data_IF_459265101985
#
_entry.id   IF_459265101985
#
_cell.length_a   1.000
_cell.length_b   1.000
_cell.length_c   1.000
_cell.angle_alpha   90.00
_cell.angle_beta   90.00
_cell.angle_gamma   90.00
#
_symmetry.space_group_name_H-M   'P 1'
#
loop_
_entity.id
_entity.type
_entity.pdbx_description
1 polymer ?
#
# COMPACT_ATOMS: atom_id res chain seq x y z
N UNK A 1 15.99 -21.08 5.04
CA UNK A 1 15.44 -19.48 5.46
C UNK A 1 16.30 -19.05 6.48
N UNK A 2 17.49 -17.45 5.81
CA UNK A 2 17.98 -16.95 6.73
C UNK A 2 17.05 -16.55 8.08
N UNK A 3 17.93 -16.06 9.14
CA UNK A 3 17.47 -15.84 10.31
C UNK A 3 16.85 -14.96 10.05
N UNK A 4 16.96 -13.45 9.11
CA UNK A 4 16.37 -11.91 8.99
C UNK A 4 15.09 -12.26 7.86
N UNK A 5 14.80 -13.45 7.08
CA UNK A 5 13.78 -13.34 6.11
C UNK A 5 13.76 -12.74 5.20
N UNK A 6 14.85 -12.12 4.86
CA UNK A 6 15.23 -11.48 3.97
C UNK A 6 13.93 -11.42 2.12
N UNK A 7 13.82 -13.03 2.45
CA UNK A 7 12.73 -12.98 1.19
C UNK A 7 11.09 -13.05 1.11
N UNK A 8 10.67 -11.84 1.71
CA UNK A 8 9.86 -12.12 2.44
C UNK A 8 8.24 -11.64 0.90
N UNK A 9 7.92 -12.94 1.17
CA UNK A 9 7.08 -13.03 -0.17
C UNK A 9 5.58 -13.30 0.38
N UNK A 10 4.91 -12.44 -0.50
CA UNK A 10 3.67 -12.30 -0.02
C UNK A 10 2.58 -12.97 1.30
N UNK A 11 2.15 -11.96 1.97
CA UNK A 11 1.15 -13.00 2.97
C UNK A 11 1.27 -14.17 4.14
N UNK A 12 2.61 -14.89 4.09
CA UNK A 12 3.30 -16.09 3.98
C UNK A 12 3.83 -15.35 5.50
N UNK A 13 4.76 -14.70 5.49
CA UNK A 13 5.75 -14.03 6.58
C UNK A 13 4.92 -13.24 7.68
N UNK A 14 4.96 -13.17 9.01
CA UNK A 14 4.86 -12.23 10.14
C UNK A 14 4.71 -10.73 9.30
N UNK A 15 3.95 -9.61 9.94
CA UNK A 15 3.82 -8.26 9.78
C UNK A 15 5.30 -8.15 11.01
N UNK A 16 6.36 -7.65 10.30
CA UNK A 16 7.33 -7.01 11.36
C UNK A 16 7.35 -5.69 11.85
N UNK A 17 7.26 -5.23 13.20
CA UNK A 17 6.97 -3.99 13.41
C UNK A 17 8.87 -3.54 13.72
N UNK A 18 9.05 -2.51 12.32
CA UNK A 18 10.06 -2.05 12.37
C UNK A 18 11.07 -1.45 13.34
N UNK A 19 9.96 -0.85 14.13
CA UNK A 19 10.51 -0.56 15.75
C UNK A 19 11.25 -0.96 16.82
N UNK A 20 10.81 -2.75 16.13
CA UNK A 20 11.76 -3.36 17.25
C UNK A 20 12.92 -4.04 16.83
N UNK A 21 13.51 -3.25 15.34
CA UNK A 21 14.70 -3.44 15.07
C UNK A 21 15.29 -2.63 15.28
N UNK A 22 15.20 -1.28 16.06
CA UNK A 22 15.72 -0.10 16.92
C UNK A 22 16.80 -0.52 17.88
N UNK A 23 18.00 0.00 18.01
CA UNK A 23 18.71 -0.30 19.18
C UNK A 23 17.97 -0.40 20.51
N UNK A 24 17.76 -1.27 21.56
CA UNK A 24 18.16 -0.72 22.88
C UNK A 24 18.40 -0.30 23.94
N UNK A 25 18.44 -0.04 24.80
CA UNK A 25 19.47 0.18 25.93
C UNK A 25 20.77 1.10 25.83
N UNK A 26 21.63 0.39 26.35
CA UNK A 26 23.02 1.12 25.83
C UNK A 26 23.46 1.78 24.11
N UNK A 27 22.64 0.80 23.59
CA UNK A 27 22.82 1.21 21.87
C UNK A 27 21.65 2.20 21.25
N UNK A 28 20.53 2.32 22.02
CA UNK A 28 19.91 3.42 21.93
C UNK A 28 20.49 4.62 21.62
N UNK A 29 21.82 5.23 22.47
CA UNK A 29 22.82 6.21 22.70
C UNK A 29 23.31 6.10 21.25
N UNK A 30 24.11 5.55 20.14
CA UNK A 30 24.27 5.22 18.78
C UNK A 30 23.31 5.73 18.08
N UNK A 31 21.86 6.10 18.05
CA UNK A 31 20.89 6.68 17.09
C UNK A 31 21.27 8.53 17.00
N UNK A 32 21.57 8.95 16.12
CA UNK A 32 21.49 10.17 15.94
C UNK A 32 20.14 10.89 16.51
N UNK A 33 20.35 11.79 17.28
CA UNK A 33 19.86 12.82 17.93
C UNK A 33 18.52 13.69 17.14
N UNK A 34 19.38 14.00 16.64
CA UNK A 34 18.78 15.20 15.56
C UNK A 34 18.22 15.04 14.03
N UNK A 35 18.38 13.36 13.98
CA UNK A 35 17.58 13.02 12.53
C UNK A 35 16.83 12.16 12.54
N UNK A 36 15.89 11.66 11.54
CA UNK A 36 14.73 10.59 11.43
C UNK A 36 15.35 9.69 11.94
N UNK A 37 14.59 8.77 12.43
CA UNK A 37 14.91 7.33 12.23
C UNK A 37 14.67 6.74 10.75
N UNK A 38 15.42 5.93 9.95
CA UNK A 38 15.30 5.67 8.62
C UNK A 38 14.86 3.54 8.08
N UNK A 39 13.62 3.66 7.90
CA UNK A 39 13.65 2.41 7.28
C UNK A 39 13.72 2.55 5.55
N UNK A 40 14.24 1.15 5.23
CA UNK A 40 14.07 0.90 3.83
C UNK A 40 13.41 0.14 3.73
N UNK A 41 12.03 0.01 3.08
CA UNK A 41 11.62 -1.48 2.36
C UNK A 41 11.46 -2.19 1.54
N UNK A 42 12.58 -2.77 1.23
CA UNK A 42 12.85 -3.38 -0.36
C UNK A 42 11.68 -4.54 -1.01
N UNK A 43 11.21 -4.57 -1.94
CA UNK A 43 10.10 -5.10 -2.53
C UNK A 43 9.29 -5.89 -1.64
N UNK A 44 8.95 -4.74 -0.13
CA UNK A 44 7.82 -5.28 0.39
C UNK A 44 6.40 -5.82 0.41
N UNK A 45 5.97 -5.79 -0.57
CA UNK A 45 5.17 -5.62 -1.46
C UNK A 45 3.69 -5.85 -1.41
N UNK A 46 3.68 -5.38 -0.24
CA UNK A 46 1.94 -4.86 0.77
C UNK A 46 2.75 -3.93 2.05
N UNK A 47 1.45 -3.19 2.60
CA UNK A 47 1.90 -2.38 3.36
C UNK A 47 1.90 -2.76 4.62
N UNK A 48 1.67 -4.42 5.04
CA UNK A 48 1.89 -4.89 6.38
C UNK A 48 2.50 -4.04 7.59
N UNK A 49 4.17 -4.17 6.87
CA UNK A 49 5.56 -4.02 7.89
C UNK A 49 5.16 -2.31 8.29
N UNK A 50 4.71 -1.30 7.25
CA UNK A 50 4.25 0.03 7.57
C UNK A 50 3.19 -0.15 8.28
N UNK A 51 1.85 -0.03 8.20
CA UNK A 51 1.19 -0.25 9.05
C UNK A 51 1.28 -0.81 10.56
N UNK A 52 1.59 -1.62 10.46
CA UNK A 52 2.16 -2.63 12.15
C UNK A 52 3.25 -1.64 12.91
N UNK A 53 4.07 -1.02 12.07
CA UNK A 53 5.32 -0.17 12.74
C UNK A 53 4.55 0.95 13.20
N UNK A 54 3.60 1.70 11.69
CA UNK A 54 2.79 2.97 12.23
C UNK A 54 1.82 2.73 13.29
N UNK A 55 1.02 1.39 13.90
CA UNK A 55 -0.13 1.60 14.26
C UNK A 55 0.83 1.06 16.33
N UNK A 56 1.97 0.50 15.69
CA UNK A 56 2.77 0.57 17.32
C UNK A 56 3.48 2.12 17.34
N UNK A 57 3.87 2.65 17.25
CA UNK A 57 4.90 3.70 16.95
C UNK A 57 4.59 4.46 18.21
N UNK A 58 3.77 4.51 18.88
CA UNK A 58 4.48 4.75 20.28
C UNK A 58 4.39 4.11 21.06
N UNK A 59 4.80 3.14 20.98
CA UNK A 59 5.58 2.03 21.78
C UNK A 59 7.07 2.27 21.95
N UNK A 60 7.64 3.12 20.48
CA UNK A 60 8.91 3.05 20.00
C UNK A 60 9.28 4.34 20.38
N UNK A 61 10.10 4.68 21.94
CA UNK A 61 10.00 6.36 21.98
C UNK A 61 11.28 7.07 21.10
N UNK A 62 12.31 6.57 20.23
CA UNK A 62 12.76 6.66 18.84
C UNK A 62 12.01 7.28 18.31
N UNK A 63 10.86 6.61 17.72
CA UNK A 63 9.24 6.89 16.41
C UNK A 63 8.71 8.09 17.31
N UNK A 64 8.68 8.50 18.14
CA UNK A 64 8.38 9.74 19.06
C UNK A 64 8.59 10.35 19.25
N UNK A 65 10.04 10.72 19.10
CA UNK A 65 10.88 12.08 19.28
C UNK A 65 10.60 13.03 18.57
N UNK A 66 10.61 13.78 19.38
CA UNK A 66 10.41 15.60 18.65
C UNK A 66 12.09 15.97 17.83
N UNK A 67 11.83 16.51 16.40
CA UNK A 67 12.65 16.73 15.77
C UNK A 67 12.38 18.38 15.41
N UNK A 68 13.73 18.97 14.74
CA UNK A 68 13.38 20.83 14.50
C UNK A 68 11.80 20.39 13.61
N UNK A 69 11.46 21.72 13.63
CA UNK A 69 10.16 21.76 12.85
C UNK A 69 10.30 21.47 11.01
N UNK A 70 9.09 20.65 10.99
CA UNK A 70 9.59 20.18 9.61
C UNK A 70 9.99 19.06 9.47
N UNK A 71 10.45 18.28 10.38
CA UNK A 71 11.12 16.71 10.65
C UNK A 71 10.23 16.12 10.85
N UNK A 72 9.97 14.73 10.10
CA UNK A 72 9.26 13.84 11.15
C UNK A 72 10.38 12.78 12.22
N UNK A 73 9.38 12.50 13.10
CA UNK A 73 10.63 11.30 13.73
C UNK A 73 10.99 9.86 13.03
N UNK A 74 10.52 10.02 11.77
CA UNK A 74 10.77 8.51 11.27
C UNK A 74 10.08 9.24 9.62
N UNK A 75 11.16 8.51 9.13
CA UNK A 75 10.88 8.30 7.56
C UNK A 75 11.03 6.91 6.72
N UNK A 76 9.77 6.12 6.27
CA UNK A 76 9.80 5.31 5.68
C UNK A 76 10.05 5.35 4.27
N UNK A 77 10.94 4.68 3.36
CA UNK A 77 11.22 4.66 2.30
C UNK A 77 11.04 2.79 1.92
N UNK A 78 9.70 3.11 1.15
CA UNK A 78 9.01 1.79 0.10
C UNK A 78 9.87 1.97 -1.24
N UNK A 79 10.73 0.55 -1.55
CA UNK A 79 11.19 0.46 -3.24
C UNK A 79 10.12 -0.79 -3.07
N UNK A 80 9.48 -0.53 -4.65
CA UNK A 80 8.72 -2.01 -5.02
C UNK A 80 9.09 -2.00 -6.58
N UNK A 81 9.16 -3.37 -6.99
CA UNK A 81 9.97 -3.73 -8.80
C UNK A 81 8.54 -3.15 -9.35
N UNK A 82 7.46 -3.46 -8.85
CA UNK A 82 6.14 -3.04 -9.58
C UNK A 82 5.14 -2.42 -9.23
N UNK A 83 4.75 -0.65 -9.88
CA UNK A 83 3.94 0.69 -9.63
C UNK A 83 2.39 -0.03 -9.04
N UNK A 84 2.38 -1.26 -9.78
CA UNK A 84 1.23 -1.87 -8.66
C UNK A 84 1.54 -2.31 -7.52
N UNK A 85 2.11 -2.69 -7.06
CA UNK A 85 2.81 -2.89 -5.93
C UNK A 85 3.03 -1.83 -4.84
N UNK A 86 3.44 -0.80 -5.58
CA UNK A 86 3.21 0.71 -4.44
C UNK A 86 2.23 1.74 -4.83
N UNK A 87 1.29 0.59 -5.47
CA UNK A 87 -0.36 1.59 -5.38
C UNK A 87 -0.85 1.14 -4.64
N UNK A 88 -0.68 -0.59 -4.34
CA UNK A 88 -1.53 -1.30 -3.18
C UNK A 88 -0.94 -1.05 -2.21
N UNK A 89 0.33 -0.92 -2.00
CA UNK A 89 0.84 -0.07 -0.37
C UNK A 89 0.42 0.93 0.15
N UNK A 90 -0.26 2.20 -0.88
CA UNK A 90 -0.85 3.30 -0.85
C UNK A 90 -2.24 2.98 -0.69
N UNK A 91 -2.66 1.98 -1.54
CA UNK A 91 -4.52 1.94 -1.12
C UNK A 91 -4.48 1.19 0.11
N UNK A 92 -3.79 0.56 0.76
CA UNK A 92 -3.96 -0.33 2.16
C UNK A 92 -3.56 0.69 3.37
N UNK A 93 -2.71 1.78 2.95
CA UNK A 93 -2.61 2.56 3.86
C UNK A 93 -3.45 4.04 3.92
N UNK A 94 -4.63 3.80 3.02
CA UNK A 94 -5.49 4.79 2.47
C UNK A 94 -6.49 3.76 3.43
N UNK A 95 -6.78 2.67 3.17
CA UNK A 95 -7.83 2.26 3.97
C UNK A 95 -7.80 2.48 5.94
N UNK A 96 -6.79 2.12 6.10
CA UNK A 96 -6.25 2.67 7.50
C UNK A 96 -6.51 3.96 7.60
N UNK A 97 -6.36 4.81 6.96
CA UNK A 97 -6.61 6.28 7.54
C UNK A 97 -8.61 6.79 7.31
N UNK A 98 -8.85 5.85 6.57
CA UNK A 98 -10.30 6.12 6.09
C UNK A 98 -11.33 5.84 7.58
N UNK A 99 -11.53 7.63 7.70
CA UNK A 99 -12.47 8.02 8.92
C UNK A 99 -14.02 7.91 8.93
N UNK A 100 -14.21 7.60 7.66
CA UNK A 100 -15.23 7.22 6.70
C UNK A 100 -16.08 5.93 7.04
N UNK A 101 -15.61 5.02 7.05
CA UNK A 101 -15.68 3.76 7.09
C UNK A 101 -14.96 3.30 8.97
N UNK A 102 -16.18 2.63 9.86
CA UNK A 102 -16.07 2.22 10.86
C UNK A 102 -14.80 0.89 11.37
N UNK A 103 -14.07 1.34 12.44
CA UNK A 103 -12.89 0.37 12.69
C UNK A 103 -12.98 -0.99 12.36
N UNK A 104 -14.21 -2.05 12.49
CA UNK A 104 -13.97 -3.14 12.73
C UNK A 104 -14.29 -3.32 10.72
N UNK A 105 -15.06 -2.41 10.09
CA UNK A 105 -15.38 -2.84 8.93
C UNK A 105 -13.79 -2.48 7.82
N UNK A 106 -13.46 -1.22 8.79
CA UNK A 106 -11.91 -1.08 7.87
C UNK A 106 -10.84 -2.07 8.15
N UNK A 107 -10.85 -3.02 9.20
CA UNK A 107 -9.86 -4.28 9.39
C UNK A 107 -10.81 -5.45 8.35
N UNK A 108 -11.86 -5.17 7.91
CA UNK A 108 -12.43 -6.37 7.02
C UNK A 108 -12.00 -6.27 5.68
N UNK A 109 -12.50 -4.70 5.30
CA UNK A 109 -11.94 -4.34 4.16
C UNK A 109 -10.72 -4.07 3.47
N UNK A 110 -9.52 -4.26 4.26
CA UNK A 110 -7.75 -4.21 4.30
C UNK A 110 -7.57 -5.71 4.08
N UNK A 111 -8.26 -6.37 4.95
CA UNK A 111 -7.72 -8.19 4.78
C UNK A 111 -8.27 -8.58 3.62
N UNK A 112 -9.66 -8.14 2.85
CA UNK A 112 -10.48 -8.15 1.57
C UNK A 112 -8.99 -7.89 0.71
N UNK A 113 -8.95 -6.77 0.56
CA UNK A 113 -8.21 -6.02 -0.40
C UNK A 113 -6.68 -6.61 -0.68
N UNK A 114 -6.19 -6.84 1.00
CA UNK A 114 -5.19 -7.90 1.22
C UNK A 114 -4.75 -9.01 0.53
N UNK A 115 -5.65 -9.80 1.24
CA UNK A 115 -5.64 -11.33 0.92
C UNK A 115 -6.17 -12.17 0.09
N UNK A 116 -7.31 -11.03 -1.01
CA UNK A 116 -8.84 -12.21 -1.23
C UNK A 116 -8.44 -11.95 -2.89
N UNK A 117 -8.38 -13.39 -3.78
CA UNK A 117 -8.44 -13.64 -4.75
C UNK A 117 -9.69 -12.74 -5.48
N UNK A 118 -10.74 -12.46 -4.90
CA UNK A 118 -12.17 -12.41 -5.56
C UNK A 118 -12.41 -11.35 -4.69
N UNK A 119 -12.88 -10.32 -4.91
CA UNK A 119 -13.55 -9.19 -3.53
C UNK A 119 -15.20 -9.29 -3.88
N UNK A 120 -15.85 -9.41 -2.42
CA UNK A 120 -17.49 -9.05 -2.67
C UNK A 120 -17.24 -7.73 -3.16
N UNK A 121 -19.04 -7.31 -3.88
CA UNK A 121 -19.21 -6.76 -4.28
C UNK A 121 -19.16 -5.09 -3.69
N UNK A 122 -19.57 -5.02 -2.28
CA UNK A 122 -18.67 -3.83 -1.19
C UNK A 122 -17.22 -3.00 -1.32
N UNK A 123 -16.64 -4.50 -1.42
CA UNK A 123 -15.29 -4.06 -1.33
C UNK A 123 -14.85 -3.81 -2.76
N UNK A 124 -15.73 -4.01 -3.62
CA UNK A 124 -14.90 -3.77 -4.86
C UNK A 124 -15.31 -2.40 -5.56
N UNK A 125 -16.91 -1.87 -5.02
CA UNK A 125 -17.93 -1.07 -5.06
C UNK A 125 -16.68 0.29 -4.40
N UNK A 126 -16.02 -0.15 -2.87
CA UNK A 126 -14.91 0.77 -1.92
C UNK A 126 -13.83 0.86 -2.60
N UNK A 127 -13.33 -0.01 -3.68
CA UNK A 127 -11.98 -0.29 -4.16
C UNK A 127 -12.30 0.89 -5.27
N UNK A 128 -13.30 0.70 -6.20
CA UNK A 128 -12.97 1.72 -7.30
C UNK A 128 -13.36 3.13 -6.83
N UNK A 129 -14.24 3.67 -5.90
CA UNK A 129 -14.16 4.74 -5.04
C UNK A 129 -12.93 5.23 -4.34
N UNK A 130 -12.28 4.05 -3.89
CA UNK A 130 -10.78 4.83 -3.12
C UNK A 130 -9.96 4.88 -4.66
N UNK A 131 -9.50 4.01 -5.37
CA UNK A 131 -8.84 4.39 -6.51
C UNK A 131 -9.11 5.19 -7.50
N UNK A 132 -10.21 6.02 -7.73
CA UNK A 132 -10.59 7.54 -8.11
C UNK A 132 -9.91 8.72 -7.41
N UNK A 133 -10.66 8.56 -5.60
CA UNK A 133 -9.64 9.48 -4.80
C UNK A 133 -8.30 9.40 -4.96
N UNK A 134 -7.91 8.44 -5.16
CA UNK A 134 -5.96 7.93 -5.05
C UNK A 134 -5.40 8.38 -6.45
N UNK A 135 -5.97 8.44 -7.65
CA UNK A 135 -5.43 8.96 -9.06
C UNK A 135 -5.66 10.15 -8.50
N UNK A 136 -6.57 10.61 -8.57
CA UNK A 136 -7.09 12.42 -8.01
C UNK A 136 -5.91 12.84 -6.64
N UNK A 137 -5.68 11.88 -5.88
CA UNK A 137 -4.29 12.62 -5.12
C UNK A 137 -3.00 12.81 -5.93
N UNK A 138 -2.74 11.16 -6.22
CA UNK A 138 -1.80 11.05 -7.02
C UNK A 138 -0.79 12.65 -7.91
N UNK A 139 -1.93 12.61 -8.90
CA UNK A 139 -1.97 13.78 -10.22
C UNK A 139 -2.16 15.11 -9.46
N UNK A 140 -2.51 14.85 -8.43
CA UNK A 140 -2.48 16.70 -7.07
C UNK A 140 -0.85 16.77 -6.97
N UNK A 141 -0.58 15.87 -5.75
CA UNK A 141 0.65 15.75 -5.76
C UNK A 141 1.76 15.69 -6.60
N UNK A 142 1.86 15.13 -7.67
CA UNK A 142 2.66 15.20 -9.30
C UNK A 142 2.96 16.37 -9.40
N UNK A 143 1.88 17.32 -9.41
CA UNK A 143 1.54 18.55 -9.63
C UNK A 143 2.36 19.23 -8.67
N UNK A 144 2.40 18.98 -7.38
CA UNK A 144 2.54 20.04 -6.43
C UNK A 144 1.31 20.97 -6.11
N UNK A 145 -0.07 20.61 -6.28
CA UNK A 145 -1.17 20.90 -5.64
C UNK A 145 -0.81 21.01 -4.13
N UNK A 146 -1.98 21.62 -3.09
CA UNK A 146 -1.88 21.51 -1.61
C UNK A 146 -2.79 20.15 -1.92
N UNK A 147 -2.70 19.50 -0.44
CA UNK A 147 -3.22 18.62 -0.38
C UNK A 147 -4.59 18.71 -0.39
N UNK A 148 -5.48 17.55 -0.42
CA UNK A 148 -7.33 18.17 -0.74
C UNK A 148 -7.56 18.32 0.58
N UNK A 149 -8.59 19.22 0.75
CA UNK A 149 -9.21 19.70 2.27
C UNK A 149 -10.31 20.06 2.20
N UNK A 150 -10.84 19.99 3.19
CA UNK A 150 -12.49 19.94 3.11
C UNK A 150 -13.24 18.51 4.11
N UNK A 151 -14.51 18.88 4.90
CA UNK A 151 -14.53 18.01 5.42
C UNK A 151 -15.16 16.32 4.92
N UNK A 152 -15.08 15.71 3.56
CA UNK A 152 -14.72 15.08 3.02
C UNK A 152 -13.68 14.19 3.03
N UNK A 153 -12.99 15.00 2.66
CA UNK A 153 -11.27 14.79 1.60
C UNK A 153 -10.76 14.35 3.87
N UNK A 154 -10.68 15.07 4.57
CA UNK A 154 -10.15 14.75 5.80
C UNK A 154 -11.22 13.75 6.65
N UNK A 155 -12.49 13.16 6.47
CA UNK A 155 -13.65 11.92 6.98
C UNK A 155 -12.90 10.60 6.14
N UNK A 156 -12.51 10.95 4.77
CA UNK A 156 -11.73 9.71 3.94
C UNK A 156 -10.73 9.46 4.46
N UNK A 157 -9.37 10.19 5.11
CA UNK A 157 -8.23 10.56 5.41
C UNK A 157 -7.37 10.80 4.67
N UNK A 158 -7.60 11.49 3.27
CA UNK A 158 -7.00 12.24 2.36
C UNK A 158 -5.89 12.76 2.75
N UNK A 159 -6.07 14.32 3.38
CA UNK A 159 -5.19 14.85 4.04
C UNK A 159 -4.05 14.28 4.61
N UNK A 160 -4.25 13.43 5.70
CA UNK A 160 -3.36 12.60 6.33
C UNK A 160 -2.97 12.30 5.35
N UNK A 161 -3.37 10.90 4.84
CA UNK A 161 -2.61 10.70 3.46
C UNK A 161 -1.74 11.14 2.90
N UNK A 162 -1.91 12.61 2.39
CA UNK A 162 -1.24 13.30 1.42
C UNK A 162 -0.09 13.51 2.06
N UNK A 163 0.35 14.03 3.66
CA UNK A 163 1.17 14.29 4.61
C UNK A 163 1.91 13.63 4.58
N UNK A 164 1.25 12.06 4.45
CA UNK A 164 2.42 10.74 4.57
C UNK A 164 3.02 10.61 3.44
N UNK A 165 2.99 11.04 2.18
CA UNK A 165 3.38 10.72 1.03
C UNK A 165 4.49 11.70 0.13
N UNK A 166 5.77 11.22 0.28
CA UNK A 166 6.63 11.81 -0.06
C UNK A 166 6.91 11.35 -1.70
N UNK A 167 6.66 11.49 -2.94
CA UNK A 167 6.77 11.16 -4.28
C UNK A 167 8.25 11.66 -5.10
N UNK A 168 9.02 12.65 -4.59
CA UNK A 168 9.87 13.57 -4.79
C UNK A 168 11.00 12.20 -5.48
N UNK A 169 11.00 10.99 -5.55
CA UNK A 169 11.58 9.92 -5.53
C UNK A 169 11.64 8.93 -6.54
N UNK A 170 10.42 9.21 -6.55
CA UNK A 170 9.76 8.64 -8.20
C UNK A 170 9.95 9.32 -9.23
N UNK A 171 10.45 8.72 -10.20
CA UNK A 171 10.16 9.43 -12.12
C UNK A 171 8.71 9.46 -12.17
N UNK A 172 8.44 10.59 -13.56
CA UNK A 172 7.65 10.57 -14.02
C UNK A 172 6.70 9.24 -14.63
N UNK A 173 7.27 8.72 -15.23
CA UNK A 173 6.97 7.37 -15.72
C UNK A 173 6.50 6.18 -14.74
N UNK A 174 7.19 6.78 -13.78
CA UNK A 174 6.62 5.23 -12.57
C UNK A 174 5.49 5.98 -11.79
N UNK A 175 4.80 7.77 -11.30
CA UNK A 175 4.12 7.78 -11.12
C UNK A 175 2.85 7.66 -12.41
N UNK A 176 3.40 7.91 -13.75
CA UNK A 176 2.08 7.56 -14.47
C UNK A 176 1.42 6.05 -14.33
N UNK A 177 2.55 5.01 -14.29
CA UNK A 177 2.26 3.63 -13.86
C UNK A 177 1.20 3.66 -12.89
N UNK A 178 2.12 3.96 -11.69
CA UNK A 178 0.63 4.18 -10.27
C UNK A 178 -0.74 4.49 -10.47
N UNK A 179 -0.45 5.36 -11.00
CA UNK A 179 -2.18 6.12 -11.64
C UNK A 179 -2.65 4.85 -12.83
N UNK A 180 -2.06 4.59 -13.62
CA UNK A 180 -2.51 3.54 -14.11
C UNK A 180 -3.04 2.34 -14.03
N UNK A 181 -2.12 1.65 -12.93
CA UNK A 181 -2.79 0.53 -11.69
C UNK A 181 -4.03 1.29 -11.10
N UNK A 182 -4.34 2.11 -10.52
CA UNK A 182 -5.18 2.45 -9.89
C UNK A 182 -6.51 3.01 -11.01
N UNK A 183 -6.42 3.24 -12.31
CA UNK A 183 -7.30 2.73 -12.97
C UNK A 183 -7.45 1.63 -13.03
N UNK A 184 -6.82 0.91 -13.45
CA UNK A 184 -7.60 -0.58 -13.56
C UNK A 184 -8.23 -1.39 -13.06
N UNK A 185 -8.00 -0.81 -11.74
CA UNK A 185 -9.13 -1.53 -10.24
C UNK A 185 -10.46 -0.69 -10.17
N UNK A 186 -10.95 0.79 -11.02
CA UNK A 186 -11.88 0.69 -11.27
C UNK A 186 -13.01 -0.24 -11.91
N UNK A 187 -14.38 0.10 -11.59
CA UNK A 187 -15.33 -0.83 -12.33
C UNK A 187 -15.65 -0.07 -13.28
N UNK A 188 -15.86 -1.23 -14.50
CA UNK A 188 -16.67 -0.77 -15.70
C UNK A 188 -17.63 0.19 -16.00
N UNK A 189 -17.44 1.29 -16.41
CA UNK A 189 -18.85 1.87 -16.28
C UNK A 189 -19.92 1.28 -16.84
N UNK A 190 -20.96 1.60 -16.67
CA UNK A 190 -22.35 0.53 -17.18
C UNK A 190 -22.62 1.08 -18.34
N UNK A 191 -22.43 2.20 -18.98
CA UNK A 191 -22.78 2.96 -20.03
C UNK A 191 -21.43 2.42 -21.73
N UNK A 192 -19.96 1.62 -20.78
CA UNK A 192 -19.77 1.24 -21.84
C UNK A 192 -20.49 0.23 -22.25
N UNK A 193 -21.83 0.13 -22.56
CA UNK A 193 -22.06 -1.88 -23.67
C UNK A 193 -21.30 -1.67 -24.73
N UNK A 194 -20.23 -1.83 -25.01
CA UNK A 194 -19.92 -2.75 -26.60
C UNK A 194 -20.38 -3.77 -26.62
N UNK A 195 -21.48 -3.67 -27.61
CA UNK A 195 -22.16 -4.91 -27.98
C UNK A 195 -21.88 -5.71 -27.90
N UNK A 196 -22.16 -6.72 -26.59
CA UNK A 196 -21.72 -8.04 -26.50
C UNK A 196 -22.78 -8.79 -25.17
N UNK A 197 -23.62 -9.38 -26.11
CA UNK A 197 -24.76 -10.44 -24.94
C UNK A 197 -24.84 -10.12 -23.59
N UNK A 198 -25.83 -9.37 -23.13
CA UNK A 198 -26.38 -9.32 -21.83
C UNK A 198 -26.49 -10.21 -21.03
N UNK A 199 -26.09 -12.04 -21.09
CA UNK A 199 -26.05 -12.96 -20.27
C UNK A 199 -24.74 -13.46 -19.28
N UNK A 200 -23.66 -12.23 -19.40
CA UNK A 200 -22.50 -12.42 -18.54
C UNK A 200 -22.66 -11.11 -17.64
N UNK A 201 -23.55 -10.42 -17.23
CA UNK A 201 -23.38 -9.22 -16.26
C UNK A 201 -23.93 -10.03 -14.98
N UNK A 202 -24.33 -11.06 -14.56
CA UNK A 202 -24.20 -11.69 -13.39
C UNK A 202 -22.95 -12.36 -12.40
N UNK A 203 -21.83 -12.24 -13.49
CA UNK A 203 -20.49 -13.19 -13.17
C UNK A 203 -19.61 -11.85 -13.41
N UNK A 204 -19.58 -10.54 -12.94
CA UNK A 204 -18.47 -9.81 -12.93
C UNK A 204 -17.86 -9.76 -11.77
N UNK A 205 -16.78 -11.04 -11.46
CA UNK A 205 -15.80 -10.94 -10.84
C UNK A 205 -14.90 -9.36 -11.29
N UNK A 206 -14.25 -8.99 -9.81
CA UNK A 206 -13.60 -7.87 -10.07
C UNK A 206 -12.38 -8.10 -10.94
N UNK A 207 -11.99 -7.01 -11.73
CA UNK A 207 -10.96 -6.79 -12.89
C UNK A 207 -9.66 -7.40 -11.63
N UNK A 208 -9.95 -7.90 -10.83
CA UNK A 208 -8.67 -7.50 -10.03
C UNK A 208 -7.98 -9.09 -9.71
N UNK A 209 -7.56 -9.69 -10.47
CA UNK A 209 -7.14 -11.87 -10.15
C UNK A 209 -5.96 -11.70 -9.67
N UNK A 210 -5.75 -11.79 -8.47
CA UNK A 210 -4.83 -11.92 -7.67
C UNK A 210 -3.89 -13.39 -8.07
N UNK A 211 -4.37 -14.07 -8.46
CA UNK A 211 -3.64 -15.86 -9.07
C UNK A 211 -3.37 -15.40 -10.58
N UNK A 212 -3.91 -14.50 -11.62
CA UNK A 212 -2.95 -14.38 -12.66
C UNK A 212 -1.92 -13.19 -12.46
N UNK A 213 -1.80 -12.22 -11.22
CA UNK A 213 -0.77 -11.48 -10.89
C UNK A 213 0.08 -12.46 -9.93
N UNK A 214 -0.28 -13.73 -9.54
CA UNK A 214 1.21 -14.20 -8.76
C UNK A 214 1.41 -15.51 -9.83
N UNK A 215 0.83 -16.11 -10.46
CA UNK A 215 0.99 -17.11 -11.38
C UNK A 215 2.39 -15.95 -12.60
N UNK A 216 1.80 -14.84 -13.38
CA UNK A 216 2.99 -14.04 -14.15
C UNK A 216 4.20 -14.00 -12.82
N UNK A 217 4.38 -13.78 -11.89
CA UNK A 217 5.48 -13.40 -10.90
C UNK A 217 6.48 -14.77 -10.79
N UNK A 218 5.44 -15.74 -10.11
CA UNK A 218 6.01 -17.07 -10.05
C UNK A 218 6.84 -17.16 -11.21
N UNK A 219 5.96 -17.03 -12.28
CA UNK A 219 6.88 -17.44 -13.27
C UNK A 219 8.03 -16.54 -13.95
N UNK A 220 7.65 -14.96 -13.68
CA UNK A 220 8.79 -14.31 -14.10
C UNK A 220 10.20 -14.37 -13.01
N UNK A 221 10.24 -15.00 -11.54
CA UNK A 221 10.96 -15.10 -10.49
C UNK A 221 11.74 -16.46 -10.57
N UNK A 222 10.83 -18.07 -10.52
CA UNK A 222 10.86 -18.92 -10.55
C UNK A 222 11.42 -19.76 -11.87
N UNK A 223 9.84 -19.10 -12.96
CA UNK A 223 9.98 -19.83 -14.29
C UNK A 223 11.39 -20.23 -15.23
N UNK A 224 12.22 -19.67 -14.81
CA UNK A 224 13.91 -19.69 -15.08
C UNK A 224 14.62 -20.77 -14.55
N UNK A 225 14.27 -21.75 -14.16
CA UNK A 225 14.33 -23.13 -13.44
C UNK A 225 13.71 -23.96 -13.33
N UNK A 226 14.21 -25.07 -14.03
CA UNK A 226 13.14 -26.38 -13.94
C UNK A 226 13.39 -27.58 -13.12
N UNK A 227 13.08 -27.00 -11.76
CA UNK A 227 12.81 -27.66 -10.47
C UNK A 227 11.89 -28.07 -9.75
N UNK A 228 10.82 -28.09 -10.21
CA UNK A 228 9.36 -28.19 -9.51
C UNK A 228 8.64 -29.59 -9.20
N UNK A 229 8.91 -30.92 -10.41
CA UNK A 229 8.18 -31.73 -10.40
C UNK A 229 8.91 -32.76 -9.43
N UNK A 230 9.65 -32.65 -8.13
CA UNK A 230 9.77 -33.28 -7.09
C UNK A 230 9.81 -32.98 -6.10
N UNK A 231 8.29 -32.51 -4.99
CA UNK A 231 7.68 -32.42 -4.24
C UNK A 231 6.26 -32.85 -3.73
#
# INVERSE_FOLDING_TARGET
>A
MDEHNVHHFWGISPAVDLGTLLPTGDGAADLPVDQPVRFLQVAPYDARHTLTTLSRACRHPALMRQLPPGQPACRLYVWEDSPEGLARHVLLAAVLLDGGVPAAQRGQLLLELHGNAVLRRRAAEYLDEKARQLESLFVGLAAGQPPPAGPEAEARGLAALAALLDLSLLKFQEKDLIVEALQRWRLPNPTSSTSTSAASASAAAAPYDMVAAWDGRCRKVYGGGGCWEQL
#
